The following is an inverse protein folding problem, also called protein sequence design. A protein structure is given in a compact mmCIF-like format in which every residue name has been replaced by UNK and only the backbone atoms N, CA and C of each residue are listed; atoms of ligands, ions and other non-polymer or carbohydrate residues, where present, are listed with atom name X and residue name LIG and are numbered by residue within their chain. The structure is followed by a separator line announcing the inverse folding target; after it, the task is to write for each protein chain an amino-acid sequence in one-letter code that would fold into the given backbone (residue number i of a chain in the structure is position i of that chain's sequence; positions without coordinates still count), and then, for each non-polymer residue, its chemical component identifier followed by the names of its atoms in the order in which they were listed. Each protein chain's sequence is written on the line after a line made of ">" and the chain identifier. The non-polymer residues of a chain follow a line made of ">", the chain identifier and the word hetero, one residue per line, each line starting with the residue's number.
data_IF_644847438741
#
_entry.id   IF_644847438741
#
_cell.length_a   1.000
_cell.length_b   1.000
_cell.length_c   1.000
_cell.angle_alpha   90.00
_cell.angle_beta   90.00
_cell.angle_gamma   90.00
#
_symmetry.space_group_name_H-M   'P 1'
#
loop_
_entity.id
_entity.type
_entity.pdbx_description
1 polymer ?
#
# COMPACT_ATOMS: atom_id res chain seq x y z
N UNK A 1 7.18 -19.65 -11.78
CA UNK A 1 8.05 -18.90 -11.91
C UNK A 1 7.34 -17.97 -11.19
N UNK A 2 7.82 -17.59 -10.30
CA UNK A 2 7.14 -16.24 -9.75
C UNK A 2 8.03 -15.36 -10.26
N UNK A 3 6.85 -14.63 -10.60
CA UNK A 3 7.16 -12.97 -11.75
C UNK A 3 7.76 -11.77 -10.45
N UNK A 4 8.94 -12.23 -9.83
CA UNK A 4 9.48 -11.34 -8.93
C UNK A 4 10.26 -9.60 -8.97
N UNK A 5 10.36 -9.75 -10.59
CA UNK A 5 11.17 -8.44 -11.42
C UNK A 5 10.65 -8.73 -12.48
N UNK A 6 10.07 -7.38 -13.17
CA UNK A 6 10.19 -7.37 -14.44
C UNK A 6 11.81 -7.18 -14.69
N UNK A 7 12.71 -7.12 -15.97
CA UNK A 7 13.82 -7.00 -16.34
C UNK A 7 14.26 -5.55 -16.57
N UNK A 8 13.10 -4.61 -16.47
CA UNK A 8 13.12 -3.11 -16.21
C UNK A 8 12.85 -2.95 -14.66
N UNK A 9 12.84 -3.30 -13.78
CA UNK A 9 12.48 -3.42 -12.85
C UNK A 9 13.11 -2.27 -11.59
N UNK A 10 13.86 -1.09 -11.51
CA UNK A 10 14.29 -0.13 -10.77
C UNK A 10 15.52 -0.46 -10.98
N UNK A 11 16.08 0.71 -12.06
CA UNK A 11 17.46 1.20 -12.30
C UNK A 11 18.14 2.03 -11.57
N UNK A 12 17.70 2.19 -9.66
CA UNK A 12 17.80 2.99 -9.08
C UNK A 12 16.79 4.53 -8.37
N UNK A 13 15.90 4.47 -9.70
CA UNK A 13 14.93 5.30 -9.47
C UNK A 13 14.33 5.81 -8.52
N UNK A 14 14.70 6.92 -8.05
CA UNK A 14 13.69 7.23 -6.88
C UNK A 14 12.05 7.04 -7.15
N UNK A 15 11.24 6.20 -6.17
CA UNK A 15 9.97 5.86 -6.36
C UNK A 15 8.98 6.70 -5.49
N UNK A 16 7.93 7.09 -5.83
CA UNK A 16 7.13 7.83 -4.90
C UNK A 16 6.26 6.68 -4.22
N UNK A 17 5.82 7.16 -2.61
CA UNK A 17 4.72 6.46 -2.05
C UNK A 17 3.79 5.76 -2.85
N UNK A 18 3.04 6.27 -3.84
CA UNK A 18 2.22 5.46 -4.46
C UNK A 18 2.48 5.04 -5.48
N UNK A 19 3.76 4.62 -5.75
CA UNK A 19 4.24 3.51 -7.05
C UNK A 19 4.48 2.43 -5.92
N UNK A 20 5.22 2.61 -4.58
CA UNK A 20 5.68 1.66 -3.69
C UNK A 20 4.78 1.10 -3.36
N UNK A 21 3.45 1.44 -3.39
CA UNK A 21 1.44 0.87 -2.79
C UNK A 21 1.47 -0.17 -3.92
N UNK A 22 1.35 0.74 -5.28
CA UNK A 22 1.12 -0.28 -6.81
C UNK A 22 1.84 -1.20 -6.52
N UNK A 23 3.80 -1.59 -6.75
CA UNK A 23 4.14 -3.08 -6.86
C UNK A 23 3.90 -3.14 -5.04
N UNK A 24 3.80 -3.24 -4.02
CA UNK A 24 3.17 -3.90 -3.07
C UNK A 24 2.01 -4.79 -3.55
N UNK A 25 0.97 -4.27 -3.96
CA UNK A 25 -0.55 -4.52 -4.49
C UNK A 25 -0.51 -5.86 -5.58
N UNK A 26 0.54 -5.64 -6.06
CA UNK A 26 0.39 -5.80 -7.98
C UNK A 26 1.44 -6.88 -7.71
N UNK A 27 2.38 -7.62 -6.44
CA UNK A 27 3.07 -8.35 -6.23
C UNK A 27 4.74 -8.14 -7.01
N UNK A 28 4.88 -6.48 -7.20
CA UNK A 28 6.09 -6.21 -8.03
C UNK A 28 5.73 -5.74 -9.36
N UNK A 29 4.52 -6.26 -9.85
CA UNK A 29 4.42 -6.66 -11.60
C UNK A 29 3.85 -5.50 -12.33
N UNK A 30 3.24 -4.15 -11.31
CA UNK A 30 2.87 -2.86 -11.79
C UNK A 30 3.03 -1.88 -11.39
N UNK A 31 4.20 -0.82 -11.08
CA UNK A 31 4.25 0.54 -10.41
C UNK A 31 3.08 1.31 -10.75
N UNK A 32 1.89 1.18 -11.23
CA UNK A 32 1.31 2.44 -11.43
C UNK A 32 -0.18 1.87 -11.81
N UNK A 33 -0.04 0.61 -10.84
CA UNK A 33 -1.68 0.23 -10.60
C UNK A 33 -2.73 1.27 -10.01
N UNK A 34 -1.71 2.17 -8.86
CA UNK A 34 -2.60 3.49 -7.70
C UNK A 34 -2.12 4.39 -8.64
N UNK A 35 -1.03 4.34 -9.61
CA UNK A 35 -0.41 5.68 -9.97
C UNK A 35 -1.26 7.02 -10.87
N UNK A 36 -2.21 6.20 -11.52
CA UNK A 36 -3.30 7.19 -12.26
C UNK A 36 -3.47 8.38 -11.62
N UNK A 37 -3.85 8.56 -10.07
CA UNK A 37 -3.42 9.55 -9.40
C UNK A 37 -2.52 9.96 -8.14
N UNK A 38 -1.85 10.90 -8.19
CA UNK A 38 -0.89 11.03 -7.08
C UNK A 38 -1.84 11.09 -5.52
N UNK A 39 -2.94 10.94 -5.27
CA UNK A 39 -4.01 10.93 -4.36
C UNK A 39 -4.18 9.71 -3.72
N UNK A 40 -3.98 8.58 -4.63
CA UNK A 40 -4.22 7.37 -4.80
C UNK A 40 -3.69 6.45 -3.57
N UNK A 41 -2.72 6.78 -3.24
CA UNK A 41 -1.52 6.35 -2.41
C UNK A 41 -2.01 7.23 -1.07
N UNK A 42 -2.30 8.57 -1.00
CA UNK A 42 -2.54 9.27 0.09
C UNK A 42 -4.29 8.44 1.06
N UNK A 43 -5.00 8.47 -0.41
CA UNK A 43 -6.44 7.67 0.80
C UNK A 43 -5.98 5.93 0.86
N UNK A 44 -5.25 5.79 0.59
CA UNK A 44 -4.93 4.07 0.81
C UNK A 44 -4.32 4.26 1.88
N UNK A 45 -2.93 4.60 2.29
CA UNK A 45 -2.31 4.78 3.21
C UNK A 45 -3.28 5.48 5.01
N UNK A 46 -4.03 6.08 4.56
CA UNK A 46 -5.27 6.60 5.67
C UNK A 46 -6.35 6.05 5.82
N UNK A 47 -6.72 4.99 4.74
CA UNK A 47 -7.74 4.11 5.16
C UNK A 47 -7.18 2.74 5.49
N UNK A 48 -5.71 2.16 5.86
CA UNK A 48 -5.19 1.40 6.58
C UNK A 48 -5.27 1.96 7.91
N UNK A 49 -4.65 3.21 7.84
CA UNK A 49 -4.55 3.79 9.77
C UNK A 49 -5.75 4.16 10.17
N UNK A 50 -6.91 4.32 9.56
CA UNK A 50 -8.12 4.67 10.19
C UNK A 50 -8.61 2.53 10.27
N UNK A 51 -8.58 1.51 9.68
CA UNK A 51 -8.94 0.56 10.09
C UNK A 51 -8.19 0.05 11.00
N UNK A 52 -7.13 0.53 11.00
CA UNK A 52 -6.09 -0.49 12.22
C UNK A 52 -6.57 0.51 13.46
N UNK A 53 -7.03 2.01 13.78
CA UNK A 53 -7.51 2.53 15.07
C UNK A 53 -8.72 1.93 15.22
N UNK A 54 -9.38 2.03 14.32
CA UNK A 54 -11.13 1.09 14.38
C UNK A 54 -10.90 0.21 14.98
N UNK A 55 -10.27 -0.81 14.76
CA UNK A 55 -9.99 -2.60 15.08
C UNK A 55 -9.09 -2.16 16.50
N UNK A 56 -8.04 -1.26 16.96
CA UNK A 56 -7.69 -1.25 18.32
C UNK A 56 -8.89 -0.75 18.88
N UNK A 57 -9.94 0.17 18.49
CA UNK A 57 -11.03 1.42 19.52
C UNK A 57 -11.89 -0.21 19.89
N UNK A 58 -12.41 -0.61 18.76
CA UNK A 58 -13.54 -2.28 19.19
C UNK A 58 -12.46 -2.93 20.35
N UNK A 59 -11.37 -3.43 20.25
CA UNK A 59 -10.99 -4.32 21.07
C UNK A 59 -10.75 -3.95 22.31
N UNK A 60 -10.50 -2.39 22.84
CA UNK A 60 -10.56 -1.93 24.00
C UNK A 60 -11.98 -1.94 24.57
N UNK A 61 -13.13 -1.42 23.20
CA UNK A 61 -14.65 -1.33 23.93
C UNK A 61 -15.02 -2.68 24.46
N UNK A 62 -14.57 -3.28 23.61
CA UNK A 62 -14.95 -5.34 23.80
C UNK A 62 -14.33 -5.85 25.06
N UNK A 63 -13.11 -5.17 25.75
CA UNK A 63 -12.74 -5.91 27.24
C UNK A 63 -13.69 -5.49 28.10
N UNK A 64 -13.83 -6.56 28.75
CA UNK A 64 -14.92 -6.53 29.72
C UNK A 64 -14.35 -5.50 31.36
N UNK A 65 -14.60 -4.73 31.59
CA UNK A 65 -13.93 -3.89 33.25
C UNK A 65 -14.36 -4.70 34.03
#
# INVERSE_FOLDING_TARGET
>A
MAPIFRPEFNHFQTITATQAWSLFLSACKHDRLLGSNPMTGKYYTVGLLSAAIACVLEIIVSLPV
#
